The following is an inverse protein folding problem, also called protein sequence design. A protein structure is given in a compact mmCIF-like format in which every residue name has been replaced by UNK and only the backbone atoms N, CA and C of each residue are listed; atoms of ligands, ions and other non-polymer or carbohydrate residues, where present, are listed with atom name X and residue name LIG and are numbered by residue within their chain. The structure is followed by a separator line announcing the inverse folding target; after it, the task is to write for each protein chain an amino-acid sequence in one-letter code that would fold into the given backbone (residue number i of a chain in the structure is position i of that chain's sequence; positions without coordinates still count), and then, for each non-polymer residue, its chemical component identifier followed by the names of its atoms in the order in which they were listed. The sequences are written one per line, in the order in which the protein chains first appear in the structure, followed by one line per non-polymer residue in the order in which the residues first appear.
data_IF_424978786517
#
_entry.id   IF_424978786517
#
_cell.length_a   1.000
_cell.length_b   1.000
_cell.length_c   1.000
_cell.angle_alpha   90.00
_cell.angle_beta   90.00
_cell.angle_gamma   90.00
#
_symmetry.space_group_name_H-M   'P 1'
#
loop_
_entity.id
_entity.type
_entity.pdbx_description
1 polymer ?
#
# COMPACT_ATOMS: atom_id res chain seq x y z
N UNK A 1 -9.01 -22.36 -1.61
CA UNK A 1 -8.89 -22.09 -2.53
C UNK A 1 -9.79 -20.89 -2.80
N UNK A 2 -9.79 -19.77 -3.14
CA UNK A 2 -10.63 -18.34 -3.17
C UNK A 2 -12.08 -18.67 -3.64
N UNK A 3 -13.25 -18.38 -2.91
CA UNK A 3 -14.22 -18.74 -3.56
C UNK A 3 -14.72 -17.90 -4.49
N UNK A 4 -14.40 -16.73 -4.81
CA UNK A 4 -14.68 -15.73 -6.20
C UNK A 4 -13.65 -16.15 -7.26
N UNK A 5 -13.02 -16.90 -7.17
CA UNK A 5 -11.74 -17.44 -7.86
C UNK A 5 -12.42 -18.58 -8.28
N UNK A 6 -12.99 -19.30 -7.68
CA UNK A 6 -13.79 -20.76 -7.90
C UNK A 6 -15.25 -20.81 -8.76
N UNK A 7 -16.01 -19.36 -8.04
CA UNK A 7 -16.96 -19.30 -8.64
C UNK A 7 -16.93 -18.35 -9.81
N UNK A 8 -15.87 -17.51 -10.24
CA UNK A 8 -15.35 -17.00 -11.94
C UNK A 8 -15.28 -18.25 -12.78
N UNK A 9 -14.32 -19.38 -12.44
CA UNK A 9 -13.48 -20.52 -13.13
C UNK A 9 -15.28 -21.36 -13.75
N UNK A 10 -16.26 -21.18 -12.72
CA UNK A 10 -17.55 -22.14 -13.05
C UNK A 10 -18.66 -21.00 -13.98
N UNK A 11 -18.38 -19.79 -14.34
CA UNK A 11 -18.78 -18.66 -14.77
C UNK A 11 -18.78 -19.12 -16.43
N UNK A 12 -20.03 -18.14 -17.37
CA UNK A 12 -19.22 -18.23 -18.33
C UNK A 12 -18.18 -16.96 -18.68
N UNK A 13 -17.64 -16.37 -17.77
CA UNK A 13 -16.92 -14.94 -18.08
C UNK A 13 -15.29 -15.55 -18.53
N UNK A 14 -14.76 -17.08 -18.43
CA UNK A 14 -13.70 -17.43 -18.52
C UNK A 14 -13.47 -17.77 -19.91
N UNK A 15 -12.53 -16.90 -20.79
CA UNK A 15 -12.26 -17.23 -22.29
C UNK A 15 -10.92 -17.99 -22.00
N UNK A 16 -10.92 -18.19 -23.39
CA UNK A 16 -10.04 -19.52 -23.53
C UNK A 16 -8.70 -18.74 -24.16
N UNK A 17 -7.84 -19.86 -24.49
CA UNK A 17 -6.56 -19.51 -25.38
C UNK A 17 -7.06 -20.60 -26.72
N UNK A 18 -6.31 -20.43 -27.73
CA UNK A 18 -6.49 -21.41 -28.80
C UNK A 18 -5.79 -22.78 -28.22
N UNK A 19 -5.56 -22.93 -27.13
CA UNK A 19 -5.25 -24.34 -26.59
C UNK A 19 -6.22 -24.28 -25.39
N UNK A 20 -6.61 -24.46 -25.03
CA UNK A 20 -7.87 -24.78 -24.11
C UNK A 20 -7.25 -23.98 -22.81
N UNK A 21 -5.92 -23.30 -22.72
CA UNK A 21 -6.35 -23.04 -21.49
C UNK A 21 -6.98 -21.63 -20.78
N UNK A 22 -7.99 -21.27 -19.68
CA UNK A 22 -8.24 -20.17 -18.90
C UNK A 22 -6.71 -19.37 -19.39
N UNK A 23 -7.92 -18.33 -20.33
CA UNK A 23 -7.59 -16.66 -20.07
C UNK A 23 -7.65 -15.88 -18.66
N UNK A 24 -6.65 -15.16 -18.30
CA UNK A 24 -7.03 -14.23 -16.84
C UNK A 24 -8.08 -13.65 -16.91
N UNK A 25 -8.81 -13.58 -15.48
CA UNK A 25 -9.89 -12.16 -15.90
C UNK A 25 -9.30 -10.97 -16.27
N UNK A 26 -10.43 -10.22 -16.43
CA UNK A 26 -9.96 -8.77 -16.38
C UNK A 26 -9.37 -8.06 -15.21
N UNK A 27 -8.63 -6.92 -15.91
CA UNK A 27 -8.43 -5.99 -14.81
C UNK A 27 -9.69 -5.84 -13.65
N UNK A 28 -10.70 -5.13 -14.29
CA UNK A 28 -12.02 -5.18 -13.59
C UNK A 28 -12.39 -6.16 -13.08
N UNK A 29 -12.81 -7.18 -13.66
CA UNK A 29 -13.07 -8.29 -12.60
C UNK A 29 -12.14 -8.26 -11.17
N UNK A 30 -10.57 -8.47 -11.54
CA UNK A 30 -9.79 -8.49 -10.45
C UNK A 30 -9.81 -7.48 -9.54
N UNK A 31 -9.74 -6.49 -10.05
CA UNK A 31 -10.39 -5.37 -8.65
C UNK A 31 -11.47 -4.97 -7.84
N UNK A 32 -12.35 -5.59 -8.77
CA UNK A 32 -13.79 -5.51 -8.13
C UNK A 32 -13.81 -6.71 -6.90
N UNK A 33 -12.63 -7.93 -7.05
CA UNK A 33 -12.67 -8.97 -5.65
C UNK A 33 -11.80 -8.24 -4.45
N UNK A 34 -10.57 -7.68 -5.17
CA UNK A 34 -9.72 -7.29 -4.34
C UNK A 34 -10.39 -5.43 -3.78
N UNK A 35 -11.06 -5.15 -4.20
CA UNK A 35 -11.89 -3.67 -3.30
C UNK A 35 -12.83 -4.82 -2.59
N UNK A 36 -13.82 -5.60 -2.47
CA UNK A 36 -15.35 -6.65 -1.81
C UNK A 36 -14.58 -7.13 -0.91
N UNK A 37 -12.80 -7.64 -1.11
CA UNK A 37 -12.12 -8.57 0.19
C UNK A 37 -11.42 -7.48 0.86
N UNK A 38 -11.08 -6.27 0.52
CA UNK A 38 -10.64 -5.16 1.62
C UNK A 38 -12.09 -4.32 2.00
N UNK A 39 -13.20 -4.35 1.44
CA UNK A 39 -14.34 -4.11 2.15
C UNK A 39 -14.64 -4.74 3.31
N UNK A 40 -14.36 -6.08 3.30
CA UNK A 40 -14.83 -7.28 4.26
C UNK A 40 -13.64 -6.77 5.67
N UNK A 41 -12.78 -6.77 5.03
CA UNK A 41 -11.98 -6.21 6.29
C UNK A 41 -11.89 -5.35 7.25
N UNK A 42 -12.60 -5.44 8.77
CA UNK A 42 -12.89 -4.89 9.80
C UNK A 42 -11.82 -3.72 10.11
N UNK A 43 -12.19 -2.60 10.33
CA UNK A 43 -11.62 -1.49 10.43
C UNK A 43 -10.34 -1.67 11.28
N UNK A 44 -10.78 -2.41 12.51
CA UNK A 44 -9.64 -2.64 13.82
C UNK A 44 -8.88 -3.36 13.51
N UNK A 45 -9.12 -4.25 11.95
CA UNK A 45 -7.85 -5.33 11.92
C UNK A 45 -6.67 -4.73 11.27
N UNK A 46 -7.29 -3.22 10.68
CA UNK A 46 -6.19 -2.56 9.45
C UNK A 46 -5.83 -1.93 10.23
N UNK A 47 -6.43 -1.10 11.18
CA UNK A 47 -5.64 -0.28 12.34
C UNK A 47 -4.76 -1.23 13.12
N UNK A 48 -4.70 -2.05 13.96
CA UNK A 48 -3.51 -3.31 14.56
C UNK A 48 -2.57 -3.59 13.66
N UNK A 49 -2.74 -3.50 12.22
CA UNK A 49 -1.79 -3.91 11.21
C UNK A 49 -1.02 -2.47 11.40
N UNK A 50 -1.50 -1.89 10.50
CA UNK A 50 -0.56 -0.39 10.53
C UNK A 50 0.38 -0.52 12.16
N UNK A 51 -0.55 -0.38 13.08
CA UNK A 51 0.29 0.09 14.57
C UNK A 51 1.51 -1.15 14.55
N UNK A 52 1.39 -2.71 13.95
CA UNK A 52 2.12 -3.51 14.08
C UNK A 52 3.84 -3.07 13.39
N UNK A 53 3.36 -2.29 12.34
CA UNK A 53 4.26 -1.68 10.92
C UNK A 53 4.77 -0.73 12.09
N UNK A 54 4.59 -0.08 13.21
CA UNK A 54 5.38 0.75 13.61
C UNK A 54 4.81 2.14 13.32
N UNK A 55 3.62 2.19 12.88
CA UNK A 55 2.66 3.41 12.54
C UNK A 55 1.75 3.73 13.65
N UNK A 56 1.65 4.19 14.84
CA UNK A 56 1.26 4.41 15.67
C UNK A 56 0.51 5.88 15.73
N UNK A 57 -0.60 5.78 16.37
CA UNK A 57 -1.21 6.78 16.01
C UNK A 57 -0.87 8.58 16.53
N UNK A 58 0.35 8.61 17.55
CA UNK A 58 1.11 9.60 17.45
C UNK A 58 2.67 9.39 16.52
N UNK A 59 2.68 10.04 14.99
CA UNK A 59 3.97 10.33 14.45
C UNK A 59 5.18 10.47 15.24
N UNK A 60 5.30 10.76 16.18
CA UNK A 60 6.34 10.80 17.53
C UNK A 60 6.59 9.26 17.74
N UNK A 61 6.08 8.40 17.85
CA UNK A 61 5.98 7.34 18.36
C UNK A 61 6.79 6.20 17.28
N UNK A 62 6.58 6.67 15.78
CA UNK A 62 6.83 5.89 14.99
C UNK A 62 8.67 5.70 14.88
N UNK A 63 8.87 4.64 14.51
CA UNK A 63 10.48 4.28 14.08
C UNK A 63 11.42 5.20 13.64
N UNK A 64 10.50 6.06 12.33
CA UNK A 64 11.49 7.12 11.58
C UNK A 64 11.62 8.06 12.32
N UNK A 65 10.45 8.67 13.40
CA UNK A 65 10.74 9.71 14.08
C UNK A 65 12.06 9.92 15.58
N UNK A 66 11.99 8.29 15.75
CA UNK A 66 13.10 8.47 16.56
C UNK A 66 14.07 8.06 16.15
N UNK A 67 14.77 8.58 14.71
CA UNK A 67 15.98 7.78 14.27
C UNK A 67 16.87 9.33 14.83
N UNK A 68 17.99 8.82 14.80
CA UNK A 68 18.87 9.81 15.13
C UNK A 68 19.40 10.87 14.35
N UNK A 69 19.79 10.42 13.15
CA UNK A 69 20.00 10.93 11.88
C UNK A 69 18.98 11.67 11.28
N UNK A 70 18.09 10.79 11.09
CA UNK A 70 16.48 11.37 10.18
C UNK A 70 15.15 12.03 11.12
N UNK A 71 15.40 11.62 12.24
CA UNK A 71 14.24 11.86 12.49
C UNK A 71 13.82 13.43 13.33
N UNK A 72 14.87 13.91 13.57
CA UNK A 72 14.64 15.49 13.23
C UNK A 72 13.87 16.26 12.16
N UNK A 73 14.38 15.69 11.04
CA UNK A 73 14.01 16.20 9.75
C UNK A 73 12.56 15.72 9.45
N UNK A 74 12.41 14.20 9.77
CA UNK A 74 11.26 13.56 9.27
C UNK A 74 9.85 14.70 10.60
N UNK A 75 10.51 14.88 11.47
CA UNK A 75 9.08 15.28 12.47
C UNK A 75 9.23 16.68 11.98
N UNK A 76 9.44 17.34 11.47
CA UNK A 76 9.50 18.78 11.08
C UNK A 76 9.11 18.73 9.91
N UNK A 77 9.03 18.08 8.43
CA UNK A 77 8.98 17.57 7.60
C UNK A 77 7.33 17.14 7.66
N UNK A 78 7.00 16.40 8.75
CA UNK A 78 5.38 15.41 8.77
C UNK A 78 4.67 16.94 9.40
N UNK A 79 5.13 17.99 10.39
CA UNK A 79 4.07 18.44 11.28
C UNK A 79 3.92 19.83 10.27
N UNK A 80 5.35 20.19 8.78
CA UNK A 80 4.86 21.00 8.21
C UNK A 80 4.01 21.23 6.76
N UNK A 81 3.98 19.55 6.99
CA UNK A 81 2.74 18.72 5.80
C UNK A 81 1.05 18.47 6.33
N UNK A 82 1.00 18.02 7.45
CA UNK A 82 0.05 17.95 8.30
C UNK A 82 -0.59 18.73 8.45
N UNK A 83 -0.46 20.57 8.01
CA UNK A 83 -0.89 21.44 8.25
C UNK A 83 -1.40 22.10 6.76
N UNK A 84 -1.02 21.54 5.77
CA UNK A 84 -1.22 22.00 4.59
C UNK A 84 -2.49 20.90 4.20
N UNK A 85 -3.37 22.03 3.69
CA UNK A 85 -4.77 21.30 2.83
C UNK A 85 -4.03 20.75 1.99
N UNK A 86 -4.61 19.13 1.82
CA UNK A 86 -4.05 17.99 0.44
C UNK A 86 -3.94 19.31 -1.16
N UNK A 87 -3.32 19.65 -1.21
CA UNK A 87 -2.95 19.43 -3.39
C UNK A 87 -2.08 18.54 -3.42
N UNK A 88 -2.44 17.33 -3.61
CA UNK A 88 -1.79 16.42 -3.99
C UNK A 88 -0.87 16.08 -5.17
N UNK A 89 0.22 17.79 -5.15
CA UNK A 89 0.56 18.01 -6.65
C UNK A 89 2.49 17.28 -5.58
N UNK A 90 2.90 16.65 -4.60
CA UNK A 90 3.90 16.31 -4.91
C UNK A 90 4.70 16.28 -6.47
N UNK A 91 5.48 17.16 -6.53
CA UNK A 91 5.80 16.98 -7.67
C UNK A 91 7.22 16.03 -8.13
N UNK A 92 7.14 15.50 -9.13
CA UNK A 92 8.14 13.96 -9.16
C UNK A 92 9.73 13.88 -9.13
N UNK A 93 10.54 15.64 -8.83
CA UNK A 93 11.38 15.49 -8.12
C UNK A 93 11.39 15.31 -6.65
N UNK A 94 10.32 15.51 -6.19
CA UNK A 94 10.44 15.18 -4.31
C UNK A 94 10.12 13.96 -4.04
N UNK A 95 9.11 13.12 -4.58
CA UNK A 95 9.44 11.56 -4.83
C UNK A 95 10.80 10.99 -5.37
N UNK A 96 11.16 11.35 -6.41
CA UNK A 96 12.33 11.12 -7.14
C UNK A 96 14.03 11.26 -5.88
N UNK A 97 13.68 12.43 -4.98
CA UNK A 97 14.95 12.10 -3.89
C UNK A 97 14.93 11.17 -2.91
N UNK A 98 13.44 11.33 -2.75
CA UNK A 98 13.09 10.30 -1.45
C UNK A 98 12.97 8.87 -1.97
N UNK A 99 12.98 8.27 -3.39
CA UNK A 99 13.26 7.15 -3.75
C UNK A 99 15.18 6.86 -3.86
N UNK A 100 15.79 7.68 -3.98
CA UNK A 100 16.87 7.97 -4.05
C UNK A 100 17.79 7.87 -2.83
N UNK A 101 17.12 8.48 -1.52
CA UNK A 101 17.72 8.32 -0.19
C UNK A 101 17.24 7.03 0.07
N UNK A 102 16.01 6.27 -0.05
CA UNK A 102 16.03 4.93 0.03
C UNK A 102 16.96 3.78 -0.40
N UNK A 103 17.38 3.93 -1.32
CA UNK A 103 18.18 3.43 -2.00
C UNK A 103 19.55 3.46 -1.78
N UNK A 104 19.95 3.97 -0.91
CA UNK A 104 21.55 4.02 -0.18
C UNK A 104 20.99 3.43 1.23
N UNK A 105 20.09 3.07 1.42
CA UNK A 105 19.83 1.98 2.82
C UNK A 105 20.61 0.30 2.24
N UNK A 106 21.74 0.33 2.42
CA UNK A 106 22.04 -1.49 2.87
C UNK A 106 22.19 -1.88 4.20
N UNK A 107 20.93 -2.86 4.11
CA UNK A 107 21.10 -3.93 5.01
C UNK A 107 22.23 -4.62 5.06
N UNK A 108 23.30 -4.17 5.96
CA UNK A 108 24.25 -5.18 6.17
C UNK A 108 23.43 -6.53 7.02
N UNK A 109 24.12 -8.08 6.71
CA UNK A 109 23.71 -9.23 6.86
C UNK A 109 24.01 -9.38 8.27
#
# INVERSE_FOLDING_TARGET
MSVLIDEWKRSDQVTYTRGGNPRPPTIETVASWVASAWRQVPDDVVKKSVEKCGFLDDPSDWHISKHDVYGAKFRMAWELNGNATVNSDLDEDTCNELLDAFDEVWVEE
#
